data_IF_663326061339
#
_entry.id   IF_663326061339
#
_cell.length_a   1.000
_cell.length_b   1.000
_cell.length_c   1.000
_cell.angle_alpha   90.00
_cell.angle_beta   90.00
_cell.angle_gamma   90.00
#
_symmetry.space_group_name_H-M   'P 1'
#
loop_
_entity.id
_entity.type
_entity.pdbx_description
1 polymer ?
#
# COMPACT_ATOMS: atom_id res chain seq x y z
N UNK A 1 -29.01 48.75 -12.17
CA UNK A 1 -27.63 47.95 -12.39
C UNK A 1 -26.52 47.84 -11.67
N UNK A 2 -26.24 48.95 -10.87
CA UNK A 2 -24.62 48.70 -9.63
C UNK A 2 -25.23 47.78 -8.97
N UNK A 3 -26.18 47.26 -8.31
CA UNK A 3 -26.40 46.73 -7.34
C UNK A 3 -26.65 45.31 -8.00
N UNK A 4 -27.06 44.66 -9.21
CA UNK A 4 -27.09 43.81 -9.56
C UNK A 4 -25.80 43.38 -10.17
N UNK A 5 -24.95 43.98 -10.50
CA UNK A 5 -23.20 44.08 -10.73
C UNK A 5 -22.68 43.46 -9.67
N UNK A 6 -22.78 44.18 -8.54
CA UNK A 6 -22.04 43.74 -7.25
C UNK A 6 -22.91 42.56 -6.66
N UNK A 7 -24.13 41.96 -6.96
CA UNK A 7 -24.78 40.83 -6.08
C UNK A 7 -24.00 39.40 -7.41
N UNK A 8 -23.39 39.85 -8.77
CA UNK A 8 -22.76 39.27 -9.56
C UNK A 8 -21.54 38.86 -9.33
N UNK A 9 -20.72 39.90 -9.08
CA UNK A 9 -19.37 39.91 -8.60
C UNK A 9 -19.18 39.06 -7.22
N UNK A 10 -19.83 39.04 -6.31
CA UNK A 10 -19.86 38.44 -5.55
C UNK A 10 -20.39 37.08 -5.22
N UNK A 11 -21.07 36.64 -6.30
CA UNK A 11 -21.57 35.28 -6.11
C UNK A 11 -20.39 34.14 -6.88
N UNK A 12 -19.72 35.33 -8.27
CA UNK A 12 -18.84 34.56 -8.88
C UNK A 12 -17.58 34.60 -7.56
N UNK A 13 -16.91 35.06 -7.01
CA UNK A 13 -15.71 35.20 -5.87
C UNK A 13 -16.10 33.86 -5.35
N UNK A 14 -17.50 33.91 -4.42
CA UNK A 14 -17.76 32.56 -3.86
C UNK A 14 -17.68 31.26 -4.73
N UNK A 15 -18.20 31.02 -5.98
CA UNK A 15 -17.83 29.75 -6.47
C UNK A 15 -16.54 29.70 -7.18
N UNK A 16 -15.92 30.74 -7.01
CA UNK A 16 -14.14 30.23 -7.09
C UNK A 16 -13.21 29.97 -6.14
N UNK A 17 -13.91 30.10 -4.66
CA UNK A 17 -13.10 29.79 -3.50
C UNK A 17 -13.65 28.65 -3.49
N UNK A 18 -14.84 28.41 -3.75
CA UNK A 18 -15.72 26.99 -3.64
C UNK A 18 -14.53 25.34 -4.24
N UNK A 19 -14.01 25.94 -5.55
CA UNK A 19 -13.21 25.08 -6.31
C UNK A 19 -11.79 24.74 -5.50
N UNK A 20 -11.06 25.40 -4.53
CA UNK A 20 -10.29 25.23 -3.65
C UNK A 20 -10.29 24.41 -2.69
N UNK A 21 -12.05 23.98 -2.75
CA UNK A 21 -12.14 23.29 -1.28
C UNK A 21 -12.32 21.74 -1.55
N UNK A 22 -11.70 21.09 -2.70
CA UNK A 22 -11.43 19.92 -2.95
C UNK A 22 -11.13 18.86 -1.94
N UNK A 23 -12.21 17.92 -1.65
CA UNK A 23 -12.12 16.71 -0.61
C UNK A 23 -10.80 16.29 -0.28
N UNK A 24 -10.26 16.13 1.18
CA UNK A 24 -9.07 16.13 1.58
C UNK A 24 -8.61 14.66 0.69
N UNK A 25 -7.42 15.08 0.64
CA UNK A 25 -6.58 13.44 -0.52
C UNK A 25 -6.42 12.45 0.62
N UNK A 26 -7.24 12.38 0.86
CA UNK A 26 -7.19 10.86 2.38
C UNK A 26 -7.05 10.10 1.77
N UNK A 27 -6.23 8.09 2.46
CA UNK A 27 -6.22 7.75 2.19
C UNK A 27 -7.55 6.62 3.22
N UNK A 28 -8.53 7.90 3.63
CA UNK A 28 -9.60 7.45 4.57
C UNK A 28 -10.86 6.33 3.35
N UNK A 29 -10.46 6.96 2.36
CA UNK A 29 -11.91 6.23 0.89
C UNK A 29 -11.06 5.25 0.30
N UNK A 30 -10.99 4.44 0.34
CA UNK A 30 -10.86 3.10 -1.40
C UNK A 30 -9.45 2.82 -1.25
N UNK A 31 -8.78 3.12 -0.50
CA UNK A 31 -7.21 2.32 -0.54
C UNK A 31 -7.26 1.35 -0.30
N UNK A 32 -6.66 0.13 -1.50
CA UNK A 32 -6.36 -1.27 -1.57
C UNK A 32 -5.17 -0.83 -0.71
N UNK A 33 -5.17 -1.87 0.27
CA UNK A 33 -4.34 -2.73 1.20
C UNK A 33 -3.53 -3.44 0.36
N UNK A 34 -2.05 -3.21 0.62
CA UNK A 34 -0.83 -4.26 0.25
C UNK A 34 -1.31 -5.79 1.25
N UNK A 35 -1.80 -6.94 0.50
CA UNK A 35 -1.80 -8.20 0.88
C UNK A 35 -0.82 -8.59 1.61
N UNK A 36 -1.00 -9.39 2.66
CA UNK A 36 0.00 -9.67 3.81
C UNK A 36 1.44 -10.57 3.20
N UNK A 37 2.26 -10.40 3.63
CA UNK A 37 3.19 -10.94 3.49
C UNK A 37 3.58 -12.19 3.29
N UNK A 38 3.25 -13.36 4.01
CA UNK A 38 3.19 -14.21 4.45
C UNK A 38 2.24 -15.37 3.40
N UNK A 39 1.01 -14.50 2.56
CA UNK A 39 0.24 -14.63 1.43
C UNK A 39 0.76 -15.35 0.47
N UNK A 40 2.11 -15.13 0.13
CA UNK A 40 2.82 -15.65 -0.97
C UNK A 40 3.03 -14.76 -1.94
N UNK A 41 3.81 -14.95 -3.06
CA UNK A 41 3.59 -14.51 -4.45
C UNK A 41 2.35 -15.04 -5.78
N UNK A 42 1.98 -13.72 -5.94
CA UNK A 42 0.36 -14.62 -6.34
C UNK A 42 0.82 -15.66 -7.54
N UNK A 43 -0.37 -16.66 -7.42
CA UNK A 43 -0.46 -17.39 -9.24
C UNK A 43 -2.19 -16.77 -9.23
N UNK A 44 -1.66 -15.60 -9.96
CA UNK A 44 -2.52 -14.60 -10.91
C UNK A 44 -3.75 -14.45 -10.74
N UNK A 45 -4.47 -14.72 -9.46
CA UNK A 45 -6.01 -13.90 -9.26
C UNK A 45 -5.63 -13.89 -7.24
N UNK A 46 -6.52 -12.46 -6.99
CA UNK A 46 -6.45 -11.95 -5.60
C UNK A 46 -6.28 -10.59 -5.32
N UNK A 47 -5.88 -10.60 -4.40
CA UNK A 47 -5.65 -8.99 -3.69
C UNK A 47 -3.81 -8.62 -4.03
N UNK A 48 -3.22 -9.93 -3.96
CA UNK A 48 -1.40 -10.36 -4.18
C UNK A 48 -1.59 -10.74 -5.59
N UNK A 49 -2.76 -10.29 -6.57
CA UNK A 49 -1.96 -10.65 -8.35
C UNK A 49 -1.17 -9.52 -8.69
N UNK A 50 0.27 -9.74 -9.10
CA UNK A 50 0.48 -8.95 -9.91
C UNK A 50 0.25 -8.78 -11.32
N UNK A 51 1.01 -7.96 -12.26
CA UNK A 51 0.55 -8.19 -13.51
C UNK A 51 1.09 -9.18 -14.14
N UNK A 52 2.49 -10.01 -13.44
CA UNK A 52 3.16 -11.18 -14.03
C UNK A 52 2.38 -12.52 -13.87
N UNK A 53 1.78 -13.26 -14.70
CA UNK A 53 1.40 -14.62 -14.89
C UNK A 53 2.99 -15.05 -14.21
N UNK A 54 3.18 -15.31 -12.65
CA UNK A 54 4.00 -16.44 -12.29
C UNK A 54 3.67 -17.60 -11.86
N UNK A 55 4.20 -18.86 -12.56
CA UNK A 55 3.70 -20.00 -11.56
C UNK A 55 4.52 -19.54 -10.17
N UNK A 56 3.34 -19.58 -8.94
CA UNK A 56 3.53 -19.82 -7.94
C UNK A 56 4.25 -20.43 -6.96
N UNK A 57 5.11 -19.84 -6.47
CA UNK A 57 6.79 -20.17 -5.40
C UNK A 57 8.17 -20.14 -6.07
N UNK A 58 8.11 -19.80 -7.21
CA UNK A 58 9.52 -18.79 -7.95
C UNK A 58 10.11 -18.26 -6.80
N UNK A 59 9.64 -17.22 -6.28
CA UNK A 59 10.13 -16.43 -4.95
C UNK A 59 9.92 -16.54 -3.75
N UNK A 60 9.73 -18.09 -3.44
CA UNK A 60 9.51 -18.66 -1.84
C UNK A 60 10.45 -19.50 -1.47
N UNK A 61 10.98 -19.07 -0.17
CA UNK A 61 12.12 -20.02 0.26
C UNK A 61 11.99 -21.46 -0.26
N UNK A 62 12.79 -22.70 0.22
CA UNK A 62 12.50 -23.84 -0.06
C UNK A 62 11.88 -24.38 1.29
N UNK A 63 11.02 -24.92 1.65
CA UNK A 63 10.47 -25.60 2.69
C UNK A 63 9.13 -25.25 3.33
N UNK A 64 9.20 -23.69 2.93
CA UNK A 64 8.19 -22.61 3.36
C UNK A 64 6.86 -22.70 2.50
N UNK A 65 5.63 -23.07 3.65
CA UNK A 65 4.22 -23.19 3.07
C UNK A 65 3.84 -21.62 2.94
N UNK A 66 2.84 -21.78 1.66
CA UNK A 66 2.26 -20.45 1.55
C UNK A 66 1.11 -19.99 2.72
N UNK A 67 0.72 -19.09 2.81
CA UNK A 67 -0.63 -18.85 4.56
C UNK A 67 0.44 -18.89 5.45
N UNK A 68 1.67 -19.58 5.99
CA UNK A 68 2.44 -19.65 7.06
C UNK A 68 2.98 -18.62 8.01
N UNK A 69 2.30 -17.71 8.63
CA UNK A 69 2.51 -16.55 8.79
C UNK A 69 3.34 -16.99 10.03
N UNK A 70 3.53 -17.99 10.96
CA UNK A 70 4.40 -18.61 12.15
C UNK A 70 5.98 -18.74 11.19
N UNK A 71 5.74 -19.38 10.46
CA UNK A 71 6.69 -19.70 9.63
C UNK A 71 8.01 -18.66 9.12
N UNK A 72 6.70 -17.79 8.17
CA UNK A 72 7.27 -16.75 7.82
C UNK A 72 8.05 -15.49 8.79
N UNK A 73 7.21 -15.43 10.11
CA UNK A 73 8.02 -14.48 10.47
C UNK A 73 9.42 -15.37 11.73
N UNK A 74 8.92 -16.35 11.73
CA UNK A 74 10.11 -17.17 12.51
C UNK A 74 11.66 -17.28 11.07
N UNK A 75 11.45 -17.32 9.88
CA UNK A 75 12.34 -17.50 8.91
C UNK A 75 13.40 -16.16 9.26
N UNK A 76 12.37 -14.87 8.94
CA UNK A 76 12.74 -13.49 8.89
C UNK A 76 13.74 -13.33 10.06
N UNK A 77 13.42 -13.85 11.12
CA UNK A 77 13.96 -13.58 12.52
C UNK A 77 15.64 -14.60 12.36
N UNK A 78 15.63 -16.03 11.88
CA UNK A 78 16.71 -16.34 11.71
C UNK A 78 17.73 -15.89 10.58
N UNK A 79 16.74 -15.38 9.54
CA UNK A 79 17.83 -14.24 8.29
C UNK A 79 18.36 -12.89 9.50
N UNK A 80 17.81 -12.59 10.05
CA UNK A 80 18.65 -11.06 10.75
C UNK A 80 19.15 -11.52 11.66
N UNK A 81 18.83 -12.75 12.69
CA UNK A 81 20.21 -12.73 13.43
C UNK A 81 21.01 -13.41 12.98
N UNK A 82 21.23 -14.16 12.08
CA UNK A 82 22.44 -14.93 11.43
C UNK A 82 23.04 -14.42 10.02
N UNK A 83 22.42 -13.54 9.46
CA UNK A 83 22.97 -13.44 8.09
C UNK A 83 23.08 -12.28 7.85
N UNK A 84 22.54 -11.07 8.86
CA UNK A 84 22.82 -9.55 8.57
C UNK A 84 23.35 -9.41 9.79
N UNK A 85 22.94 -9.63 10.79
CA UNK A 85 23.79 -9.19 12.12
C UNK A 85 25.63 -9.25 12.40
N UNK A 86 26.15 -8.36 12.13
CA UNK A 86 27.69 -8.62 11.72
C UNK A 86 27.90 -9.41 13.32
N UNK A 87 27.30 -8.82 14.60
CA UNK A 87 27.73 -9.05 16.30
C UNK A 87 27.80 -10.35 16.23
N UNK A 88 27.07 -11.05 15.63
CA UNK A 88 26.98 -12.88 16.07
C UNK A 88 27.76 -13.17 15.36
N UNK A 89 29.02 -12.76 15.03
CA UNK A 89 30.42 -12.84 14.20
C UNK A 89 31.90 -13.07 14.24
N UNK A 90 31.34 -12.03 15.51
CA UNK A 90 32.68 -11.34 16.16
C UNK A 90 33.54 -11.75 17.23
N UNK A 91 32.93 -13.18 17.99
CA UNK A 91 32.93 -13.16 19.30
C UNK A 91 33.52 -14.68 18.89
#
# INVERSE_FOLDING_TARGET
MRRLALIAAASAAVALLAACGEKPQTNAQGVKYDAPPWSGTSTGTGSNAGTQATTGTAFTASGWNVGDKNAWQQHLKVRTQNGQNDYTRDN
#
